data_IF_953902025007
#
_entry.id   IF_953902025007
#
_cell.length_a   1.000
_cell.length_b   1.000
_cell.length_c   1.000
_cell.angle_alpha   90.00
_cell.angle_beta   90.00
_cell.angle_gamma   90.00
#
_symmetry.space_group_name_H-M   'P 1'
#
loop_
_entity.id
_entity.type
_entity.pdbx_description
1 polymer ?
#
# COMPACT_ATOMS: atom_id res chain seq x y z
N UNK A 1 -3.41 -0.44 6.64
CA UNK A 1 -2.22 0.38 6.16
C UNK A 1 -2.36 -0.43 4.99
N UNK A 2 -1.74 0.48 3.86
CA UNK A 2 -0.98 -0.18 2.31
C UNK A 2 0.32 0.70 2.54
N UNK A 3 1.08 -0.42 1.91
CA UNK A 3 2.67 0.42 1.78
C UNK A 3 2.58 0.66 -0.14
N UNK A 4 3.00 1.65 -0.53
CA UNK A 4 2.85 1.82 -2.03
C UNK A 4 4.69 2.12 -1.97
N UNK A 5 4.98 1.43 -2.58
CA UNK A 5 7.02 1.08 -2.77
C UNK A 5 6.96 2.09 -4.30
N UNK A 6 6.62 3.15 -4.30
CA UNK A 6 6.74 4.78 -5.27
C UNK A 6 8.38 4.18 -6.24
N UNK A 7 7.83 5.18 -7.49
CA UNK A 7 8.96 5.36 -8.45
C UNK A 7 9.82 4.27 -8.98
N UNK A 8 8.83 3.27 -9.31
CA UNK A 8 9.54 1.55 -9.73
C UNK A 8 10.62 2.08 -11.10
N UNK A 9 9.54 3.44 -11.62
CA UNK A 9 10.22 3.55 -13.42
C UNK A 9 12.00 4.18 -13.11
N UNK A 10 12.25 4.29 -11.48
CA UNK A 10 13.78 5.39 -11.18
C UNK A 10 14.47 4.18 -11.06
N UNK A 11 14.14 3.08 -10.84
CA UNK A 11 14.97 1.87 -10.77
C UNK A 11 14.83 0.92 -11.80
N UNK A 12 14.22 0.90 -12.63
CA UNK A 12 14.38 0.44 -14.14
C UNK A 12 13.38 -0.66 -13.97
N UNK A 13 12.14 -0.92 -12.91
CA UNK A 13 10.76 -1.61 -12.60
C UNK A 13 11.56 -3.15 -12.20
N UNK A 14 13.38 -3.03 -11.34
CA UNK A 14 13.54 -4.17 -10.82
C UNK A 14 12.86 -4.84 -10.02
N UNK A 15 12.89 -6.11 -9.88
CA UNK A 15 12.20 -7.31 -9.40
C UNK A 15 13.44 -7.09 -7.54
N UNK A 16 14.18 -7.25 -7.60
CA UNK A 16 15.20 -7.26 -6.66
C UNK A 16 15.36 -6.17 -5.82
N UNK A 17 15.59 -5.15 -6.34
CA UNK A 17 14.69 -3.85 -5.64
C UNK A 17 13.60 -3.46 -4.87
N UNK A 18 12.39 -4.10 -5.40
CA UNK A 18 11.41 -4.65 -4.57
C UNK A 18 11.16 -5.34 -3.95
N UNK A 19 12.08 -6.46 -3.62
CA UNK A 19 12.10 -7.61 -3.08
C UNK A 19 13.05 -6.93 -1.59
N UNK A 20 13.83 -6.21 -1.90
CA UNK A 20 14.53 -5.74 -0.42
C UNK A 20 13.84 -4.66 -0.13
N UNK A 21 13.29 -3.71 -0.34
CA UNK A 21 12.64 -2.94 0.17
C UNK A 21 11.46 -2.99 1.07
N UNK A 22 10.62 -4.61 0.53
CA UNK A 22 9.36 -5.34 1.11
C UNK A 22 10.07 -5.87 2.13
N UNK A 23 11.00 -6.47 2.15
CA UNK A 23 11.85 -7.33 3.39
C UNK A 23 11.84 -6.27 4.27
N UNK A 24 13.27 -5.05 4.26
CA UNK A 24 13.24 -4.25 5.08
C UNK A 24 11.92 -3.56 5.75
N UNK A 25 10.80 -3.22 5.33
CA UNK A 25 10.08 -2.45 5.27
C UNK A 25 9.22 -3.53 6.45
N UNK A 26 9.25 -4.95 5.99
CA UNK A 26 8.31 -5.62 6.94
C UNK A 26 8.65 -5.56 7.95
N UNK A 27 10.29 -5.82 8.21
CA UNK A 27 11.00 -6.13 9.43
C UNK A 27 10.83 -4.62 10.12
N UNK A 28 10.60 -3.55 10.01
CA UNK A 28 10.26 -2.58 10.39
C UNK A 28 8.76 -2.39 10.89
N UNK A 29 8.10 -2.55 10.12
CA UNK A 29 6.80 -2.98 10.69
C UNK A 29 6.39 -3.57 11.75
N UNK A 30 7.01 -5.10 11.70
CA UNK A 30 6.99 -5.47 12.74
C UNK A 30 7.28 -4.66 13.66
N UNK A 31 8.58 -4.46 13.91
CA UNK A 31 8.99 -3.29 15.37
C UNK A 31 7.78 -2.23 15.62
N UNK A 32 7.33 -1.86 14.99
CA UNK A 32 6.49 -1.11 15.14
C UNK A 32 4.75 -1.24 15.69
N UNK A 33 4.62 -2.78 15.52
CA UNK A 33 3.91 -4.07 16.04
C UNK A 33 2.57 -3.77 15.09
N UNK A 34 2.70 -3.38 14.44
CA UNK A 34 1.88 -3.80 12.77
C UNK A 34 1.96 -5.15 12.45
N UNK A 35 0.95 -5.76 12.14
CA UNK A 35 1.07 -7.42 11.47
C UNK A 35 1.82 -7.44 9.99
N UNK A 36 2.67 -7.46 9.32
CA UNK A 36 3.31 -7.63 8.00
C UNK A 36 2.21 -8.26 6.94
N UNK A 37 1.84 -9.05 7.63
CA UNK A 37 1.11 -10.05 6.61
C UNK A 37 -0.48 -9.77 6.24
N UNK A 38 -0.46 -8.59 6.80
CA UNK A 38 -2.00 -8.16 6.64
C UNK A 38 -2.17 -6.62 5.72
N UNK A 39 -0.37 -6.29 5.21
CA UNK A 39 -0.45 -4.96 5.00
C UNK A 39 0.26 -5.90 3.57
N UNK A 40 -0.31 -5.09 2.50
CA UNK A 40 -0.16 -5.30 1.23
C UNK A 40 0.70 -4.40 0.65
N UNK A 41 1.85 -4.99 0.10
CA UNK A 41 2.82 -4.08 -0.60
C UNK A 41 2.69 -4.04 -1.85
N UNK A 42 2.26 -2.76 -2.44
CA UNK A 42 2.04 -2.52 -3.88
C UNK A 42 3.72 -1.89 -4.77
N UNK A 43 3.91 -2.58 -5.71
CA UNK A 43 4.80 -1.68 -6.81
C UNK A 43 4.41 -0.67 -7.40
N UNK A 44 4.50 0.81 -7.08
CA UNK A 44 3.53 1.93 -8.12
C UNK A 44 4.44 2.75 -8.59
N UNK A 45 4.47 3.34 -9.69
CA UNK A 45 4.69 4.55 -10.24
C UNK A 45 3.68 6.00 -10.32
N UNK A 46 3.69 6.84 -9.51
CA UNK A 46 2.71 7.44 -9.23
C UNK A 46 3.06 8.65 -10.55
N UNK A 47 4.13 8.60 -11.34
CA UNK A 47 4.58 9.75 -12.39
C UNK A 47 4.11 9.08 -13.75
N UNK A 48 3.78 8.00 -13.79
CA UNK A 48 3.44 6.96 -15.03
C UNK A 48 1.98 6.45 -14.62
N UNK A 49 1.84 5.98 -13.48
CA UNK A 49 0.15 5.77 -13.35
C UNK A 49 0.33 4.26 -13.02
N UNK A 50 1.71 3.41 -12.91
CA UNK A 50 1.56 2.12 -13.19
C UNK A 50 1.00 1.46 -11.83
N UNK A 51 0.48 1.12 -12.01
CA UNK A 51 -0.10 0.01 -10.95
C UNK A 51 -1.24 0.55 -9.60
N UNK A 52 -2.06 2.01 -10.22
CA UNK A 52 -2.32 3.10 -9.64
C UNK A 52 -3.80 2.24 -9.77
N UNK A 53 -4.54 2.44 -10.79
CA UNK A 53 -5.80 1.99 -11.11
C UNK A 53 -5.71 0.38 -12.16
N UNK A 54 -5.02 0.73 -13.44
CA UNK A 54 -4.44 -0.69 -14.35
C UNK A 54 -3.11 -1.41 -14.17
N UNK A 55 -3.33 -2.96 -13.81
CA UNK A 55 -1.59 -3.49 -13.72
C UNK A 55 -0.97 -2.85 -14.89
N UNK A 56 0.38 -2.32 -14.69
CA UNK A 56 1.39 -2.17 -15.50
C UNK A 56 1.79 -3.07 -16.49
N UNK A 57 1.99 -2.80 -17.68
CA UNK A 57 2.84 -3.62 -18.00
C UNK A 57 4.29 -4.39 -18.11
N UNK A 58 4.92 -3.27 -17.70
CA UNK A 58 6.56 -2.58 -17.34
C UNK A 58 6.90 -3.52 -15.98
N UNK A 59 6.16 -4.63 -15.07
CA UNK A 59 6.15 -5.24 -14.04
C UNK A 59 5.76 -6.31 -14.36
N UNK A 60 5.75 -7.17 -15.49
CA UNK A 60 5.81 -8.61 -15.56
C UNK A 60 5.56 -9.64 -14.63
N UNK A 61 6.91 -9.51 -13.67
CA UNK A 61 7.25 -10.60 -12.34
C UNK A 61 5.72 -9.49 -11.41
N UNK A 62 5.30 -8.35 -11.35
CA UNK A 62 4.93 -7.93 -10.31
C UNK A 62 3.08 -8.74 -10.33
N UNK A 63 2.42 -9.71 -9.54
CA UNK A 63 1.26 -10.44 -9.71
C UNK A 63 0.55 -9.62 -8.42
N UNK A 64 0.90 -8.64 -7.98
CA UNK A 64 0.25 -8.32 -6.71
C UNK A 64 -1.41 -7.53 -7.43
N UNK A 65 -1.91 -6.71 -6.37
CA UNK A 65 -2.81 -6.03 -6.53
C UNK A 65 -2.75 -4.66 -6.84
N UNK A 66 -3.57 -3.95 -7.71
CA UNK A 66 -3.54 -2.40 -8.08
C UNK A 66 -3.55 -1.61 -6.68
N UNK A 67 -3.48 -0.53 -6.85
CA UNK A 67 -3.24 0.79 -4.97
C UNK A 67 -4.79 0.63 -4.95
N UNK A 68 -5.64 0.89 -6.08
CA UNK A 68 -7.30 0.73 -6.03
C UNK A 68 -7.74 -0.37 -5.66
N UNK A 69 -7.27 -1.53 -6.11
CA UNK A 69 -7.92 -3.03 -5.77
C UNK A 69 -7.18 -3.35 -4.30
N UNK A 70 -6.29 -3.00 -4.36
CA UNK A 70 -5.79 -2.80 -2.51
C UNK A 70 -6.14 -2.20 -1.47
N UNK A 71 -6.79 -0.69 -1.88
CA UNK A 71 -7.87 0.10 -1.30
C UNK A 71 -8.84 -0.82 -0.60
N UNK A 72 -9.72 -0.82 -2.05
CA UNK A 72 -11.09 -1.74 -2.05
C UNK A 72 -11.28 -2.90 -1.38
N UNK A 73 -10.35 -3.71 -0.94
CA UNK A 73 -10.08 -4.50 0.15
C UNK A 73 -10.14 -4.15 1.85
N UNK A 74 -9.80 -3.17 2.00
CA UNK A 74 -9.77 -2.49 3.22
C UNK A 74 -11.41 -2.95 3.98
N UNK A 75 -11.29 -3.40 4.80
CA UNK A 75 -12.54 -3.00 5.73
C UNK A 75 -12.76 -2.19 6.42
N UNK A 76 -13.96 -1.61 6.17
CA UNK A 76 -14.59 -0.07 6.31
C UNK A 76 -14.75 -0.20 7.94
N UNK A 77 -14.00 1.00 8.68
CA UNK A 77 -14.26 0.46 10.25
C UNK A 77 -15.44 1.02 10.77
N UNK A 78 -16.01 0.21 11.77
CA UNK A 78 -17.48 0.52 12.48
C UNK A 78 -17.47 1.92 12.96
N UNK A 79 -18.75 2.36 12.24
CA UNK A 79 -18.81 3.53 12.77
C UNK A 79 -19.04 3.72 14.12
N UNK A 80 -18.97 4.91 14.71
CA UNK A 80 -19.47 4.45 17.03
C UNK A 80 -20.35 5.62 16.69
N UNK A 81 -21.42 4.92 16.04
CA UNK A 81 -22.98 5.40 16.63
C UNK A 81 -23.55 5.32 18.09
N UNK A 82 -22.35 3.96 18.64
CA UNK A 82 -22.79 3.49 19.93
C UNK A 82 -22.54 4.30 21.13
N UNK A 83 -21.46 5.46 20.75
CA UNK A 83 -20.74 5.89 21.21
C UNK A 83 -21.25 7.07 21.47
N UNK A 84 -20.70 7.81 22.91
CA UNK A 84 -21.30 9.26 23.15
C UNK A 84 -21.03 10.40 22.16
N UNK A 85 -21.73 11.18 21.79
CA UNK A 85 -21.80 12.13 20.53
C UNK A 85 -20.00 13.18 21.19
N UNK A 86 -19.42 13.54 20.04
CA UNK A 86 -18.16 14.19 20.26
C UNK A 86 -18.06 14.94 18.61
N UNK A 87 -18.53 16.37 18.96
CA UNK A 87 -17.96 17.07 17.50
C UNK A 87 -17.09 18.08 17.61
N UNK A 88 -16.19 18.09 17.74
CA UNK A 88 -14.76 18.89 17.72
C UNK A 88 -15.22 20.15 16.48
N UNK A 89 -15.13 21.33 17.10
CA UNK A 89 -15.05 22.48 16.22
C UNK A 89 -13.84 23.14 15.40
N UNK A 90 -14.03 23.13 13.86
CA UNK A 90 -12.84 22.99 13.31
C UNK A 90 -13.46 24.50 12.56
N UNK A 91 -12.24 25.64 12.71
CA UNK A 91 -12.74 26.48 11.11
C UNK A 91 -12.25 26.54 10.03
#
# INVERSE_FOLDING_TARGET
>A
MIVGINKMDSCNYSEDRFNEIQKEVAMYLKKVGYNPEKVPFVAISGFVGDNMVEKSTNMSWYKGKTLVEALDTMEAPKRPSDKPLRLPLQD
#
